data_IF_217285531347
#
_entry.id   IF_217285531347
#
_cell.length_a   1.000
_cell.length_b   1.000
_cell.length_c   1.000
_cell.angle_alpha   90.00
_cell.angle_beta   90.00
_cell.angle_gamma   90.00
#
_symmetry.space_group_name_H-M   'P 1'
#
loop_
_entity.id
_entity.type
_entity.pdbx_description
1 polymer ?
#
# COMPACT_ATOMS: atom_id res chain seq x y z
N UNK A 1 5.09 7.84 20.74
CA UNK A 1 6.22 7.16 19.49
C UNK A 1 6.18 6.13 20.21
N UNK A 2 6.05 5.09 19.31
CA UNK A 2 5.78 3.90 20.45
C UNK A 2 6.95 2.60 19.77
N UNK A 3 8.06 2.39 20.48
CA UNK A 3 8.59 1.17 19.35
C UNK A 3 8.12 -0.16 19.59
N UNK A 4 8.48 -0.37 18.50
CA UNK A 4 8.14 -1.98 17.80
C UNK A 4 9.29 -2.76 17.95
N UNK A 5 10.28 -3.85 18.61
CA UNK A 5 10.99 -4.49 18.38
C UNK A 5 10.27 -5.91 18.44
N UNK A 6 9.26 -6.46 18.01
CA UNK A 6 9.24 -7.45 18.00
C UNK A 6 7.76 -7.72 17.54
N UNK A 7 7.66 -8.82 16.49
CA UNK A 7 6.51 -8.92 16.22
C UNK A 7 5.33 -9.85 17.27
N UNK A 8 4.75 -9.76 17.68
CA UNK A 8 4.03 -10.61 18.84
C UNK A 8 3.26 -12.31 18.61
N UNK A 9 3.00 -11.78 16.95
CA UNK A 9 2.23 -13.01 15.93
C UNK A 9 1.98 -12.82 14.87
N UNK A 10 0.63 -13.62 14.47
CA UNK A 10 -0.03 -13.50 13.35
C UNK A 10 -1.46 -13.39 13.79
N UNK A 11 -1.77 -12.49 12.91
CA UNK A 11 -3.56 -12.46 13.66
C UNK A 11 -4.26 -13.71 13.30
N UNK A 12 -3.55 -14.49 12.70
CA UNK A 12 -4.37 -15.77 12.08
C UNK A 12 -3.61 -16.39 13.46
N UNK A 13 -3.04 -16.49 14.68
CA UNK A 13 -2.97 -17.26 15.22
C UNK A 13 -4.19 -17.70 15.92
N UNK A 14 -4.18 -18.99 16.68
CA UNK A 14 -5.53 -19.31 17.29
C UNK A 14 -5.30 -18.61 18.99
N UNK A 15 -4.09 -18.58 19.51
CA UNK A 15 -3.68 -18.04 21.04
C UNK A 15 -3.94 -16.27 20.74
N UNK A 16 -3.86 -15.55 19.64
CA UNK A 16 -4.19 -14.11 19.50
C UNK A 16 -5.61 -13.99 19.49
N UNK A 17 -7.03 -14.90 18.55
CA UNK A 17 -7.35 -14.98 17.97
C UNK A 17 -8.79 -14.34 18.95
N UNK A 18 -8.84 -15.03 19.89
CA UNK A 18 -9.86 -14.40 20.98
C UNK A 18 -9.81 -12.94 21.52
N UNK A 19 -8.51 -12.68 21.56
CA UNK A 19 -8.26 -11.53 21.85
C UNK A 19 -8.61 -10.51 20.88
N UNK A 20 -8.03 -10.54 19.63
CA UNK A 20 -8.38 -10.23 18.92
C UNK A 20 -9.78 -9.29 18.12
N UNK A 21 -10.75 -10.87 18.25
CA UNK A 21 -12.21 -10.61 18.13
C UNK A 21 -12.52 -9.71 18.63
N UNK A 22 -11.96 -10.09 20.07
CA UNK A 22 -12.77 -8.94 21.52
C UNK A 22 -12.86 -7.58 21.20
N UNK A 23 -11.36 -7.17 20.70
CA UNK A 23 -10.86 -6.17 20.37
C UNK A 23 -11.38 -5.21 19.01
N UNK A 24 -11.78 -6.28 18.04
CA UNK A 24 -12.01 -5.70 16.99
C UNK A 24 -13.90 -5.88 17.16
N UNK A 25 -14.70 -6.23 17.83
CA UNK A 25 -15.94 -6.21 18.25
C UNK A 25 -16.06 -4.32 18.68
N UNK A 26 -15.32 -3.84 19.53
CA UNK A 26 -15.22 -2.89 20.21
C UNK A 26 -13.89 -1.76 19.34
N UNK A 27 -14.41 -1.90 18.41
CA UNK A 27 -13.43 -0.80 17.26
C UNK A 27 -12.10 -0.65 17.94
N UNK A 28 -11.37 -1.73 18.64
CA UNK A 28 -10.27 -0.92 19.09
C UNK A 28 -8.88 -1.90 18.40
N UNK A 29 -9.10 -2.09 16.99
CA UNK A 29 -8.19 -2.88 16.48
C UNK A 29 -7.89 -1.66 15.34
N UNK A 30 -6.91 -1.22 15.17
CA UNK A 30 -6.02 -0.24 14.17
C UNK A 30 -5.32 -0.85 13.42
N UNK A 31 -5.58 -0.65 11.83
CA UNK A 31 -4.80 -1.45 11.02
C UNK A 31 -3.71 -0.23 10.30
N UNK A 32 -1.86 -0.60 10.46
CA UNK A 32 -1.42 0.19 10.04
C UNK A 32 -0.82 -0.78 8.62
N UNK A 33 -1.50 -0.16 7.37
CA UNK A 33 -1.25 -0.42 5.89
C UNK A 33 0.37 0.41 5.88
N UNK A 34 1.21 -0.81 5.60
CA UNK A 34 2.79 -0.93 4.88
C UNK A 34 2.42 -0.91 3.36
N UNK A 35 3.42 0.07 2.96
CA UNK A 35 3.45 -0.78 1.01
C UNK A 35 4.46 -2.13 1.19
N UNK A 36 4.19 -2.69 0.40
CA UNK A 36 4.70 -3.75 -0.44
C UNK A 36 6.10 -4.07 -0.41
N UNK A 37 6.50 -3.17 -0.78
CA UNK A 37 7.88 -3.15 -1.43
C UNK A 37 8.82 -2.68 0.43
N UNK A 38 7.93 -2.12 1.63
CA UNK A 38 8.32 -1.76 2.55
C UNK A 38 8.30 -3.12 3.59
N UNK A 39 7.71 -4.20 3.08
CA UNK A 39 7.42 -5.37 3.91
C UNK A 39 8.84 -5.87 4.28
N UNK A 40 9.58 -5.53 2.92
CA UNK A 40 10.35 -6.80 3.43
C UNK A 40 12.17 -5.90 4.35
N UNK A 41 11.48 -4.79 4.54
CA UNK A 41 12.31 -3.47 5.91
C UNK A 41 12.22 -3.81 7.55
N UNK A 42 13.09 -3.94 7.77
CA UNK A 42 13.30 -4.14 9.58
C UNK A 42 13.28 -2.90 10.09
N UNK A 43 13.51 -1.94 9.66
CA UNK A 43 13.73 -0.29 10.22
C UNK A 43 12.62 0.46 9.27
N UNK A 44 11.41 1.09 9.53
CA UNK A 44 10.78 1.87 9.24
C UNK A 44 9.98 2.73 10.41
N UNK A 45 9.45 3.49 9.89
CA UNK A 45 8.92 4.55 11.05
C UNK A 45 7.24 4.75 10.14
N UNK A 46 6.61 4.53 10.54
CA UNK A 46 4.76 4.93 10.25
C UNK A 46 3.76 5.22 11.25
N UNK A 47 2.80 5.61 10.59
CA UNK A 47 1.56 6.48 12.01
C UNK A 47 0.44 5.57 11.80
N UNK A 48 -0.15 5.20 12.55
CA UNK A 48 -1.73 4.56 12.84
C UNK A 48 -2.41 5.55 12.35
N UNK A 49 -3.48 5.21 12.18
CA UNK A 49 -4.91 5.89 11.65
C UNK A 49 -5.05 7.11 13.02
N UNK A 50 -4.64 6.81 13.94
CA UNK A 50 -4.91 7.61 14.92
C UNK A 50 -4.34 8.77 15.39
N UNK A 51 -3.07 8.41 14.08
CA UNK A 51 -2.23 9.83 13.81
C UNK A 51 -1.01 9.33 15.29
N UNK A 52 -0.98 8.33 15.60
CA UNK A 52 0.72 7.63 16.40
C UNK A 52 1.55 7.16 16.04
N UNK A 53 3.02 8.00 15.88
CA UNK A 53 3.93 7.25 15.34
C UNK A 53 4.03 5.92 16.37
N UNK A 54 4.73 5.03 15.34
CA UNK A 54 5.55 3.60 15.25
C UNK A 54 6.96 3.77 14.75
N UNK A 55 7.52 2.95 15.50
CA UNK A 55 9.04 3.32 14.94
C UNK A 55 9.40 1.51 15.18
N UNK A 56 9.35 0.95 14.07
CA UNK A 56 9.63 -0.25 14.04
C UNK A 56 11.15 -0.63 13.99
N UNK A 57 11.94 -1.52 14.27
CA UNK A 57 13.18 -2.38 14.40
C UNK A 57 13.44 -3.62 15.03
N UNK A 58 13.20 -4.12 13.97
CA UNK A 58 12.51 -5.91 13.89
C UNK A 58 14.27 -6.56 13.97
N UNK A 59 14.47 -7.60 15.08
CA UNK A 59 15.22 -8.33 14.37
C UNK A 59 16.09 -9.48 13.32
N UNK A 60 17.01 -9.76 13.56
CA UNK A 60 17.17 -10.97 12.14
C UNK A 60 17.33 -11.59 11.70
N UNK A 61 16.03 -12.60 12.71
CA UNK A 61 15.03 -13.34 12.53
C UNK A 61 13.92 -12.86 12.10
N UNK A 62 13.12 -11.94 12.20
CA UNK A 62 11.88 -11.30 12.12
C UNK A 62 11.53 -10.85 10.49
N UNK A 63 10.40 -10.69 10.44
CA UNK A 63 9.93 -9.89 8.93
C UNK A 63 8.37 -9.79 9.07
N UNK A 64 8.55 -8.13 8.66
CA UNK A 64 6.89 -7.85 8.16
C UNK A 64 5.83 -8.78 7.37
N UNK A 65 4.96 -9.16 7.54
CA UNK A 65 3.79 -9.87 6.73
C UNK A 65 2.76 -9.39 7.39
N UNK A 66 1.69 -9.35 5.84
CA UNK A 66 0.32 -9.00 6.28
C UNK A 66 -0.62 -9.71 7.21
N UNK A 67 -0.74 -9.40 8.38
CA UNK A 67 -1.70 -9.67 9.47
C UNK A 67 -0.60 -9.84 10.77
N UNK A 68 0.48 -9.26 10.48
CA UNK A 68 1.68 -9.34 11.62
C UNK A 68 1.09 -8.04 12.88
N UNK A 69 0.97 -8.95 14.03
CA UNK A 69 0.61 -8.58 14.61
C UNK A 69 2.07 -7.39 15.69
N UNK A 70 1.93 -5.79 15.90
CA UNK A 70 2.59 -5.29 16.45
C UNK A 70 2.45 -5.43 17.69
N UNK A 71 1.58 -5.17 18.73
CA UNK A 71 1.21 -4.38 19.52
C UNK A 71 -0.48 -5.38 19.66
N UNK A 72 -0.47 -5.85 21.05
CA UNK A 72 -1.66 -6.39 21.51
C UNK A 72 -2.14 -6.53 22.95
N UNK A 73 -2.38 -4.93 23.62
CA UNK A 73 -2.59 -5.06 25.01
C UNK A 73 -4.46 -5.46 25.34
N UNK A 74 -5.19 -4.76 26.98
CA UNK A 74 -5.89 -5.04 26.73
C UNK A 74 -7.15 -3.62 26.06
N UNK A 75 -6.50 -2.51 25.91
CA UNK A 75 -6.94 -1.55 25.26
C UNK A 75 -7.55 -1.58 23.46
N UNK A 76 -6.23 -1.91 22.99
CA UNK A 76 -6.33 -2.32 21.47
C UNK A 76 -5.07 -3.06 21.03
N UNK A 77 -5.37 -3.08 19.63
CA UNK A 77 -4.22 -3.71 19.11
C UNK A 77 -3.66 -3.51 17.81
N UNK A 78 -2.75 -3.57 17.16
CA UNK A 78 -2.38 -2.80 15.95
C UNK A 78 -1.87 -3.96 15.04
N UNK A 79 -2.09 -4.14 14.27
CA UNK A 79 -2.26 -5.32 12.86
C UNK A 79 -1.07 -4.82 11.35
N UNK A 80 -0.33 -5.30 11.44
CA UNK A 80 0.23 -4.79 9.74
C UNK A 80 -1.45 -5.19 8.68
N UNK A 81 -1.71 -4.05 7.81
CA UNK A 81 -1.96 -4.84 6.25
C UNK A 81 -1.11 -4.58 5.22
N UNK A 82 -0.82 -5.38 4.61
CA UNK A 82 0.22 -4.77 3.10
C UNK A 82 -0.79 -4.61 2.24
N UNK A 83 -0.47 -3.42 2.00
CA UNK A 83 -1.07 -2.45 0.82
C UNK A 83 -1.07 -3.27 -0.32
N UNK A 84 -2.30 -3.49 -0.62
CA UNK A 84 -2.75 -3.81 -2.23
C UNK A 84 -2.21 -2.97 -3.78
N UNK A 85 -1.41 -2.99 -4.03
CA UNK A 85 -1.04 -2.09 -5.02
C UNK A 85 -2.09 -1.94 -6.07
N UNK A 86 -2.21 -1.03 -6.43
CA UNK A 86 -3.66 -0.72 -7.46
C UNK A 86 -2.77 -0.01 -8.55
N UNK A 87 -3.04 -0.23 -9.76
CA UNK A 87 -2.70 -0.21 -10.92
C UNK A 87 -3.51 0.90 -11.70
N UNK A 88 -3.17 1.93 -12.11
CA UNK A 88 -3.71 2.65 -13.07
C UNK A 88 -3.87 2.44 -14.52
N UNK A 89 -4.78 1.53 -14.72
CA UNK A 89 -4.48 1.14 -17.04
C UNK A 89 -4.86 2.16 -17.71
N UNK A 90 -3.45 2.39 -18.40
CA UNK A 90 -3.94 3.50 -19.64
C UNK A 90 -3.65 2.66 -21.07
N UNK A 91 -4.79 3.08 -21.76
CA UNK A 91 -4.68 2.14 -23.08
C UNK A 91 -4.31 3.45 -24.42
N UNK A 92 -3.08 4.18 -24.74
CA UNK A 92 -3.19 5.21 -25.80
C UNK A 92 -3.79 4.37 -27.12
N UNK A 93 -4.40 5.70 -27.86
CA UNK A 93 -5.01 4.91 -29.45
C UNK A 93 -4.43 5.21 -30.15
N UNK A 94 -3.29 5.70 -29.94
CA UNK A 94 -1.87 6.03 -30.89
C UNK A 94 -0.37 5.16 -30.68
N UNK A 95 0.61 5.57 -31.32
CA UNK A 95 2.31 5.46 -30.87
C UNK A 95 2.40 7.14 -30.39
N UNK A 96 1.51 8.12 -30.62
CA UNK A 96 2.21 9.58 -30.94
C UNK A 96 1.26 9.32 -29.11
N UNK A 97 0.50 9.28 -29.07
CA UNK A 97 0.04 9.12 -27.44
C UNK A 97 1.17 8.53 -26.65
N UNK A 98 1.01 7.02 -27.40
CA UNK A 98 1.80 6.29 -26.05
C UNK A 98 3.74 6.70 -26.01
N UNK A 99 4.06 7.32 -27.00
CA UNK A 99 5.03 8.68 -26.15
C UNK A 99 4.86 9.82 -25.58
N UNK A 100 3.91 10.27 -25.70
CA UNK A 100 3.66 11.59 -25.10
C UNK A 100 3.46 10.91 -23.66
N UNK A 101 2.66 10.14 -23.32
CA UNK A 101 2.42 9.12 -21.96
C UNK A 101 3.74 8.61 -21.37
N UNK A 102 4.52 7.87 -22.08
CA UNK A 102 5.52 7.51 -21.66
C UNK A 102 6.58 8.85 -20.80
N UNK A 103 6.27 9.70 -21.97
CA UNK A 103 7.75 10.84 -21.33
C UNK A 103 7.06 11.22 -20.15
N UNK A 104 5.85 11.72 -20.05
CA UNK A 104 5.02 12.83 -18.85
C UNK A 104 5.36 11.48 -17.57
N UNK A 105 4.73 10.02 -17.80
CA UNK A 105 4.99 9.14 -16.65
C UNK A 105 6.16 9.38 -16.22
N UNK A 106 7.19 9.15 -17.17
CA UNK A 106 8.95 9.21 -16.35
C UNK A 106 9.13 10.72 -16.29
N UNK A 107 8.41 11.60 -16.57
CA UNK A 107 8.76 12.84 -16.06
C UNK A 107 8.43 12.86 -14.86
N UNK A 108 7.25 12.71 -14.44
CA UNK A 108 6.85 12.49 -12.68
C UNK A 108 7.48 11.53 -12.15
N UNK A 109 8.49 10.98 -12.41
CA UNK A 109 8.63 10.05 -11.43
C UNK A 109 7.62 8.58 -11.37
N UNK A 110 6.39 8.43 -12.09
CA UNK A 110 5.75 7.59 -11.30
C UNK A 110 6.32 6.02 -12.19
N UNK A 111 6.23 5.01 -11.01
CA UNK A 111 6.37 3.86 -11.41
C UNK A 111 5.09 3.62 -12.43
N UNK A 112 5.80 2.71 -13.49
CA UNK A 112 4.97 2.08 -14.14
C UNK A 112 5.38 0.33 -14.54
N UNK A 113 4.77 0.02 -15.25
CA UNK A 113 4.68 -1.48 -15.44
C UNK A 113 3.98 -1.23 -17.37
N UNK A 114 4.61 -2.62 -18.37
CA UNK A 114 3.77 -2.43 -19.21
C UNK A 114 3.24 -3.46 -19.45
N UNK A 115 2.10 -3.68 -20.06
CA UNK A 115 1.42 -5.08 -20.24
C UNK A 115 0.62 -4.63 -21.58
N UNK A 116 0.92 -5.36 -23.09
CA UNK A 116 0.74 -5.51 -24.20
C UNK A 116 0.75 -4.20 -24.74
N UNK A 117 0.06 -3.12 -24.73
CA UNK A 117 -0.28 -2.01 -25.86
C UNK A 117 -0.54 -1.28 -24.44
N UNK A 118 -0.56 -1.32 -23.27
CA UNK A 118 -1.56 -0.51 -22.00
C UNK A 118 -0.10 -0.47 -21.21
N UNK A 119 -0.24 1.16 -20.70
CA UNK A 119 0.83 1.18 -19.38
C UNK A 119 -0.06 1.17 -18.01
N UNK A 120 0.31 0.77 -17.48
CA UNK A 120 0.41 0.83 -15.44
C UNK A 120 0.92 1.58 -14.71
N UNK A 121 0.04 2.35 -14.28
CA UNK A 121 0.78 3.00 -13.50
C UNK A 121 0.78 3.29 -11.89
N UNK A 122 1.35 2.90 -11.24
CA UNK A 122 1.17 2.56 -9.70
C UNK A 122 0.41 3.90 -8.98
N UNK A 123 -0.44 3.41 -8.23
CA UNK A 123 -1.40 4.31 -7.78
C UNK A 123 -0.62 4.52 -5.81
N UNK A 124 0.33 5.55 -5.68
CA UNK A 124 0.73 5.84 -4.44
C UNK A 124 -0.26 6.62 -4.09
N UNK A 125 -1.16 6.59 -3.70
CA UNK A 125 -2.05 7.79 -3.58
C UNK A 125 -3.10 7.70 -3.73
N UNK A 126 -4.56 8.69 -3.45
CA UNK A 126 -5.71 8.77 -3.94
C UNK A 126 -5.72 8.74 -5.62
N UNK A 127 -6.47 8.33 -6.37
CA UNK A 127 -6.65 8.11 -7.33
C UNK A 127 -6.62 9.39 -8.31
N UNK A 128 -7.81 9.95 -7.32
CA UNK A 128 -8.12 11.61 -8.27
C UNK A 128 -7.24 12.07 -8.66
N UNK A 129 -6.12 12.12 -7.82
CA UNK A 129 -4.62 13.31 -7.73
C UNK A 129 -4.12 12.83 -8.86
N UNK A 130 -4.20 11.77 -9.44
CA UNK A 130 -3.51 10.79 -10.63
C UNK A 130 -4.57 11.45 -12.04
N UNK A 131 -5.82 11.36 -11.60
CA UNK A 131 -6.47 11.37 -12.80
C UNK A 131 -6.92 13.03 -13.45
N UNK A 132 -6.45 14.06 -11.98
CA UNK A 132 -6.39 15.36 -12.22
C UNK A 132 -5.10 16.00 -12.97
N UNK A 133 -3.76 14.72 -12.55
CA UNK A 133 -2.79 15.18 -13.58
C UNK A 133 -3.06 14.57 -14.90
N UNK A 134 -3.69 13.79 -15.52
CA UNK A 134 -3.83 13.05 -17.13
C UNK A 134 -4.52 14.65 -17.33
N UNK A 135 -5.80 14.62 -16.68
CA UNK A 135 -6.49 15.46 -17.75
C UNK A 135 -6.28 16.79 -17.94
N UNK A 136 -4.91 17.27 -16.36
CA UNK A 136 -4.43 18.52 -17.36
C UNK A 136 -3.09 18.59 -18.35
N UNK A 137 -2.89 17.36 -18.69
CA UNK A 137 -1.92 16.72 -19.89
C UNK A 137 -2.34 16.38 -20.82
N UNK A 138 -3.53 15.51 -20.94
CA UNK A 138 -3.77 14.97 -21.86
C UNK A 138 -5.43 15.45 -22.24
N UNK A 139 -5.99 16.24 -21.14
CA UNK A 139 -7.39 16.33 -21.50
C UNK A 139 -8.32 14.51 -21.36
N UNK A 140 -9.70 14.56 -21.49
CA UNK A 140 -10.34 13.37 -21.41
C UNK A 140 -9.39 11.92 -22.13
N UNK A 141 -8.51 11.99 -22.35
CA UNK A 141 -8.05 10.93 -23.43
C UNK A 141 -7.97 9.89 -22.55
N UNK A 142 -7.28 10.20 -21.63
CA UNK A 142 -7.22 8.80 -20.44
C UNK A 142 -8.43 9.14 -19.50
N UNK A 143 -9.75 9.00 -19.64
CA UNK A 143 -10.44 8.86 -18.57
C UNK A 143 -11.05 7.47 -18.30
N UNK A 144 -11.50 7.21 -19.68
CA UNK A 144 -11.76 5.74 -18.82
C UNK A 144 -10.56 4.53 -18.72
N UNK A 145 -9.63 5.09 -17.89
CA UNK A 145 -8.47 4.48 -17.53
C UNK A 145 -9.28 3.28 -16.25
N UNK A 146 -9.00 2.24 -15.97
CA UNK A 146 -9.65 1.05 -15.37
C UNK A 146 -8.36 1.44 -13.99
N UNK A 147 -8.67 1.18 -12.84
CA UNK A 147 -7.64 1.09 -11.44
C UNK A 147 -8.34 -0.71 -11.33
N UNK A 148 -7.17 -1.25 -11.24
CA UNK A 148 -6.99 -2.79 -11.54
C UNK A 148 -6.01 -3.11 -10.07
N UNK A 149 -6.44 -3.93 -8.79
CA UNK A 149 -5.81 -4.91 -8.07
C UNK A 149 -4.86 -5.80 -8.61
N UNK A 150 -3.38 -5.39 -8.51
CA UNK A 150 -2.25 -6.25 -9.15
C UNK A 150 -1.40 -6.65 -7.95
N UNK A 151 -0.94 -7.77 -7.69
CA UNK A 151 1.03 -8.00 -7.27
C UNK A 151 1.67 -7.41 -8.14
N UNK A 152 2.61 -7.22 -7.48
CA UNK A 152 3.82 -6.81 -8.24
C UNK A 152 4.47 -8.34 -9.38
N UNK A 153 4.06 -8.28 -10.28
CA UNK A 153 4.77 -9.57 -11.65
C UNK A 153 6.08 -8.83 -10.66
N UNK A 154 6.21 -10.83 -10.40
CA UNK A 154 7.90 -11.00 -9.74
C UNK A 154 8.91 -10.71 -10.49
#
# INVERSE_FOLDING_TARGET
MLHIDRIVGDRADPSLHHRLHRLEHHGAVEFVTIPLADMARRRLRISTPSGEDLAIALPRDQKLFDGAVLLIDDARAVVVRAEVERWLRLRPASVAEAIELGYHAGNLHWRVRFEGDSLLIALEGPEEAYRARLDALFGNRFADGAVEAGALAA
#
